data_IF_075039035325
#
_entry.id   IF_075039035325
#
_cell.length_a   1.000
_cell.length_b   1.000
_cell.length_c   1.000
_cell.angle_alpha   90.00
_cell.angle_beta   90.00
_cell.angle_gamma   90.00
#
_symmetry.space_group_name_H-M   'P 1'
#
loop_
_entity.id
_entity.type
_entity.pdbx_description
1 polymer ?
#
# COMPACT_ATOMS: atom_id res chain seq x y z
N UNK A 1 -9.44 3.22 3.59
CA UNK A 1 -9.19 1.77 3.81
C UNK A 1 -9.38 1.18 2.42
N UNK A 2 -8.06 0.32 2.73
CA UNK A 2 -8.11 -0.69 1.32
C UNK A 2 -8.76 -2.59 1.33
N UNK A 3 -9.09 -3.13 0.58
CA UNK A 3 -9.69 -4.25 0.69
C UNK A 3 -8.47 -4.62 -0.20
N UNK A 4 -8.75 -6.31 0.22
CA UNK A 4 -8.37 -7.41 -0.84
C UNK A 4 -8.43 -7.72 -2.22
N UNK A 5 -9.81 -6.80 -3.01
CA UNK A 5 -10.23 -6.60 -4.12
C UNK A 5 -9.26 -5.28 -4.93
N UNK A 6 -9.17 -4.73 -3.54
CA UNK A 6 -8.55 -3.62 -4.32
C UNK A 6 -6.72 -3.76 -4.78
N UNK A 7 -6.03 -4.52 -3.96
CA UNK A 7 -4.96 -5.03 -4.35
C UNK A 7 -4.50 -5.78 -5.52
N UNK A 8 -6.17 -7.09 -5.50
CA UNK A 8 -6.16 -7.82 -6.65
C UNK A 8 -6.39 -7.14 -7.99
N UNK A 9 -7.10 -6.17 -7.88
CA UNK A 9 -7.31 -5.47 -9.01
C UNK A 9 -6.34 -4.89 -9.60
N UNK A 10 -5.63 -4.15 -8.39
CA UNK A 10 -4.21 -3.26 -8.86
C UNK A 10 -3.30 -4.01 -9.63
N UNK A 11 -2.68 -5.15 -8.98
CA UNK A 11 -1.87 -5.72 -9.49
C UNK A 11 -2.23 -7.33 -10.95
N UNK A 12 -3.32 -6.67 -11.58
CA UNK A 12 -4.26 -7.65 -12.51
C UNK A 12 -4.24 -8.85 -12.14
N UNK A 13 -4.49 -9.49 -10.73
CA UNK A 13 -4.38 -11.19 -10.39
C UNK A 13 -5.45 -12.09 -10.58
N UNK A 14 -4.93 -12.70 -11.78
CA UNK A 14 -6.23 -13.38 -12.25
C UNK A 14 -6.91 -14.97 -11.83
N UNK A 15 -5.75 -15.33 -10.72
CA UNK A 15 -5.46 -16.65 -10.34
C UNK A 15 -5.68 -16.97 -8.59
N UNK A 16 -5.37 -15.33 -8.06
CA UNK A 16 -5.79 -15.21 -6.42
C UNK A 16 -7.05 -14.34 -6.32
N UNK A 17 -7.48 -15.38 -5.41
CA UNK A 17 -9.10 -14.59 -4.88
C UNK A 17 -9.06 -14.12 -3.41
N UNK A 18 -9.92 -13.23 -2.91
CA UNK A 18 -9.81 -12.48 -1.44
C UNK A 18 -9.34 -13.39 -0.34
N UNK A 19 -9.74 -14.66 -0.23
CA UNK A 19 -9.59 -15.40 0.42
C UNK A 19 -7.58 -15.97 0.43
N UNK A 20 -7.39 -15.19 -0.30
CA UNK A 20 -5.33 -15.28 -0.42
C UNK A 20 -4.77 -14.91 1.02
N UNK A 21 -4.40 -15.91 2.20
CA UNK A 21 -3.83 -15.83 2.71
C UNK A 21 -2.35 -15.05 3.52
N UNK A 22 -2.10 -14.70 2.62
CA UNK A 22 -0.61 -13.51 2.48
C UNK A 22 -2.06 -12.26 2.20
N UNK A 23 -2.63 -11.88 1.29
CA UNK A 23 -3.85 -10.83 1.49
C UNK A 23 -4.39 -10.59 2.58
N UNK A 24 -4.57 -11.78 3.24
CA UNK A 24 -5.79 -11.85 4.73
C UNK A 24 -4.33 -11.12 5.97
N UNK A 25 -3.31 -11.19 5.69
CA UNK A 25 -2.27 -10.67 6.58
C UNK A 25 -1.94 -9.32 6.07
N UNK A 26 -1.40 -8.92 5.08
CA UNK A 26 -1.10 -7.70 4.33
C UNK A 26 -2.48 -6.70 4.20
N UNK A 27 -3.69 -7.09 4.18
CA UNK A 27 -4.42 -5.70 3.96
C UNK A 27 -4.84 -5.11 5.42
N UNK A 28 -4.82 -5.57 6.44
CA UNK A 28 -5.27 -5.10 7.93
C UNK A 28 -3.71 -4.94 8.06
N UNK A 29 -2.81 -5.06 8.04
CA UNK A 29 -1.79 -4.51 8.35
C UNK A 29 -1.56 -3.34 8.22
N UNK A 30 -1.74 -2.93 6.38
CA UNK A 30 -2.01 -2.15 5.86
C UNK A 30 -2.87 -1.44 6.20
N UNK A 31 -3.85 -1.12 6.72
CA UNK A 31 -4.60 -0.41 6.80
C UNK A 31 -4.78 0.14 8.36
N UNK A 32 -4.06 -0.53 9.41
CA UNK A 32 -3.48 -0.41 10.66
C UNK A 32 -2.52 0.23 10.76
N UNK A 33 -1.27 0.27 9.64
CA UNK A 33 -0.49 1.32 10.17
C UNK A 33 -0.61 2.51 9.45
N UNK A 34 -1.30 2.68 8.22
CA UNK A 34 -2.17 3.92 7.35
C UNK A 34 -2.69 4.53 8.45
N UNK A 35 -3.66 3.87 9.00
CA UNK A 35 -4.65 4.56 10.08
C UNK A 35 -3.74 5.26 11.36
N UNK A 36 -2.82 4.73 11.39
CA UNK A 36 -1.79 5.25 12.82
C UNK A 36 -0.73 6.32 12.27
N UNK A 37 -0.98 6.92 10.84
CA UNK A 37 0.26 7.56 10.45
C UNK A 37 -0.62 9.13 10.50
N UNK A 38 0.42 10.16 11.14
CA UNK A 38 0.01 11.46 11.91
C UNK A 38 -0.50 12.24 10.84
N UNK A 39 0.01 12.08 9.40
CA UNK A 39 -0.03 13.15 8.59
C UNK A 39 -0.59 13.03 7.34
N UNK A 40 -1.46 11.66 7.16
CA UNK A 40 -2.28 11.38 5.96
C UNK A 40 -4.08 12.13 6.06
N UNK A 41 -3.76 12.54 4.20
CA UNK A 41 -4.89 12.69 4.11
C UNK A 41 -6.72 12.65 4.18
N UNK A 42 -7.39 13.01 5.31
CA UNK A 42 -8.70 12.28 4.99
C UNK A 42 -9.65 13.54 4.46
N UNK A 43 -10.75 13.30 3.77
CA UNK A 43 -11.84 14.09 2.99
C UNK A 43 -12.88 13.67 4.16
N UNK A 44 -13.33 15.02 4.14
CA UNK A 44 -14.52 15.25 4.94
C UNK A 44 -15.78 14.66 4.67
N UNK A 45 -16.69 14.00 5.30
CA UNK A 45 -18.30 13.27 4.61
C UNK A 45 -18.98 14.04 5.01
N UNK A 46 -20.41 14.24 4.48
CA UNK A 46 -21.51 15.07 4.65
C UNK A 46 -21.93 14.55 6.12
N UNK A 47 -21.62 13.20 6.59
CA UNK A 47 -22.10 13.27 8.10
C UNK A 47 -21.29 13.76 9.03
N UNK A 48 -19.91 14.48 8.44
CA UNK A 48 -19.15 15.10 9.62
C UNK A 48 -17.73 13.75 10.11
N UNK A 49 -18.24 12.87 9.57
CA UNK A 49 -17.00 11.58 9.64
C UNK A 49 -15.74 11.71 8.16
N UNK A 50 -14.91 11.12 9.09
CA UNK A 50 -13.87 11.63 8.09
C UNK A 50 -13.41 10.00 7.71
N UNK A 51 -12.98 10.24 5.86
CA UNK A 51 -12.47 9.38 5.62
C UNK A 51 -10.96 9.41 4.65
N UNK A 52 -9.96 8.16 4.37
CA UNK A 52 -9.12 8.30 3.78
C UNK A 52 -9.18 9.02 2.30
N UNK A 53 -8.20 10.55 1.86
CA UNK A 53 -8.69 11.01 0.92
C UNK A 53 -8.10 9.68 -0.19
N UNK A 54 -8.47 10.02 -1.19
CA UNK A 54 -7.79 9.58 -2.48
C UNK A 54 -6.14 9.00 -2.79
N UNK A 55 -5.41 10.07 -2.37
CA UNK A 55 -4.02 10.02 -1.97
C UNK A 55 -3.59 8.92 -1.06
N UNK A 56 -4.16 8.85 -0.06
CA UNK A 56 -3.54 8.13 0.95
C UNK A 56 -4.43 6.46 0.76
N UNK A 57 -5.57 6.20 0.16
CA UNK A 57 -6.26 5.35 -0.31
C UNK A 57 -5.19 4.77 -1.71
N UNK A 58 -4.74 5.07 -2.55
CA UNK A 58 -3.52 5.28 -3.47
C UNK A 58 -2.48 4.75 -2.94
N UNK A 59 -1.89 5.14 -1.97
CA UNK A 59 -0.49 5.28 -1.30
C UNK A 59 -0.63 3.57 -0.72
N UNK A 60 -1.95 3.52 0.13
CA UNK A 60 -1.83 2.48 0.85
C UNK A 60 -2.13 0.93 0.09
N UNK A 61 -2.62 1.74 -1.37
CA UNK A 61 -2.95 -0.04 -2.29
C UNK A 61 -1.78 -0.06 -2.90
N UNK A 62 -0.91 1.05 -2.99
CA UNK A 62 0.71 0.59 -3.73
C UNK A 62 1.54 -0.22 -2.77
N UNK A 63 1.09 0.27 -1.17
CA UNK A 63 2.30 -0.07 -0.33
C UNK A 63 2.01 -1.79 -0.30
N UNK A 64 0.51 -2.02 -0.40
CA UNK A 64 -0.32 -3.02 0.32
C UNK A 64 0.25 -4.36 -1.27
N UNK A 65 0.23 -3.84 -2.13
CA UNK A 65 0.84 -4.93 -3.58
C UNK A 65 2.44 -4.52 -3.64
N UNK A 66 2.77 -3.74 -3.11
CA UNK A 66 4.51 -3.77 -2.79
C UNK A 66 5.23 -5.12 -2.05
N UNK A 67 3.75 -5.17 -0.73
CA UNK A 67 4.67 -6.16 0.21
C UNK A 67 4.15 -7.62 -0.43
N UNK A 68 3.32 -7.63 -0.92
CA UNK A 68 2.80 -8.53 -1.95
C UNK A 68 3.27 -9.52 -2.82
N UNK A 69 4.03 -8.41 -3.50
CA UNK A 69 5.38 -8.85 -4.68
C UNK A 69 6.40 -9.49 -4.06
N UNK A 70 6.95 -8.61 -2.39
CA UNK A 70 8.20 -8.83 -2.26
C UNK A 70 8.09 -10.45 -2.04
N UNK A 71 7.05 -10.86 -1.31
CA UNK A 71 6.86 -12.80 -0.73
C UNK A 71 7.46 -13.71 -2.07
N UNK A 72 7.29 -13.31 -3.45
CA UNK A 72 7.97 -13.83 -4.15
C UNK A 72 9.72 -13.61 -4.50
N UNK A 73 10.16 -12.35 -3.97
CA UNK A 73 11.41 -12.30 -3.78
C UNK A 73 11.65 -11.56 -2.94
N UNK A 74 12.24 -12.63 -1.79
CA UNK A 74 12.54 -12.06 -0.60
C UNK A 74 14.09 -10.99 -0.38
N UNK A 75 14.63 -11.53 -1.45
CA UNK A 75 16.31 -10.74 -1.64
C UNK A 75 16.06 -9.55 -3.00
N UNK A 76 14.84 -9.31 -3.81
CA UNK A 76 14.66 -8.05 -4.17
C UNK A 76 14.60 -8.55 -6.01
N UNK A 77 15.43 -10.05 -5.98
CA UNK A 77 15.44 -10.12 -7.17
C UNK A 77 14.33 -11.11 -7.65
N UNK A 78 13.27 -10.62 -8.90
CA UNK A 78 12.48 -11.51 -10.17
C UNK A 78 13.12 -12.27 -10.76
N UNK A 79 13.52 -13.65 -10.62
CA UNK A 79 13.66 -13.56 -11.99
C UNK A 79 12.89 -14.36 -12.93
N UNK A 80 12.90 -13.77 -14.14
CA UNK A 80 11.82 -14.05 -15.28
C UNK A 80 12.48 -14.77 -16.17
N UNK A 81 12.72 -16.10 -16.52
CA UNK A 81 13.80 -16.91 -17.50
C UNK A 81 15.27 -16.14 -16.97
N UNK A 82 16.41 -16.26 -17.96
CA UNK A 82 17.46 -15.67 -17.89
C UNK A 82 18.01 -13.84 -17.57
N UNK A 83 16.54 -13.13 -17.35
CA UNK A 83 16.36 -12.00 -16.81
C UNK A 83 16.74 -11.64 -15.76
N UNK A 84 17.04 -10.96 -14.88
CA UNK A 84 17.03 -10.43 -12.88
C UNK A 84 16.10 -9.38 -13.64
N UNK A 85 15.31 -8.97 -12.90
CA UNK A 85 14.63 -7.51 -12.58
C UNK A 85 14.54 -7.80 -11.22
N UNK A 86 15.20 -5.99 -10.83
CA UNK A 86 14.61 -5.97 -9.71
C UNK A 86 13.82 -5.08 -8.98
N UNK A 87 13.14 -5.88 -7.86
CA UNK A 87 11.87 -5.35 -7.09
C UNK A 87 12.63 -4.18 -6.40
N UNK A 88 12.31 -2.76 -6.81
CA UNK A 88 13.04 -1.80 -5.60
C UNK A 88 12.59 -1.87 -4.43
N UNK A 89 13.25 -1.65 -3.50
CA UNK A 89 13.23 -1.47 -2.41
C UNK A 89 12.92 -0.66 -1.40
N UNK A 90 12.55 0.84 -2.17
CA UNK A 90 12.09 2.29 -1.94
C UNK A 90 11.59 2.22 -3.40
N UNK A 91 9.80 2.83 -2.94
CA UNK A 91 9.34 3.41 -3.73
C UNK A 91 8.77 4.96 -3.40
N UNK A 92 9.34 6.34 -3.41
CA UNK A 92 9.60 7.39 -3.14
C UNK A 92 7.66 7.85 -3.61
N UNK A 93 6.83 6.90 -4.94
CA UNK A 93 5.88 7.57 -4.67
C UNK A 93 4.76 7.22 -3.46
N UNK A 94 4.82 6.03 -3.49
CA UNK A 94 4.41 6.00 -1.85
C UNK A 94 4.45 6.55 -0.64
N UNK A 95 5.71 7.30 -0.14
CA UNK A 95 6.28 7.77 0.87
C UNK A 95 5.76 9.43 0.89
N UNK A 96 5.79 9.88 -0.44
CA UNK A 96 5.20 11.49 -0.88
C UNK A 96 3.42 11.11 -0.87
N UNK A 97 2.48 10.05 -1.61
CA UNK A 97 0.97 9.66 -1.07
C UNK A 97 0.98 9.53 0.25
N UNK A 98 1.99 9.36 0.83
CA UNK A 98 1.26 8.20 2.50
C UNK A 98 2.12 10.05 4.01
N UNK A 99 2.39 11.20 3.04
CA UNK A 99 3.51 11.82 4.07
C UNK A 99 4.35 11.17 4.64
N UNK A 100 5.21 10.17 4.81
CA UNK A 100 6.28 9.51 5.31
C UNK A 100 7.50 10.02 4.70
N UNK A 101 8.64 9.41 5.60
CA UNK A 101 10.16 10.29 5.26
C UNK A 101 10.13 11.07 5.13
N UNK A 102 10.63 11.31 4.00
CA UNK A 102 11.16 12.87 3.98
C UNK A 102 10.04 13.78 3.37
N UNK A 103 8.37 13.38 3.25
CA UNK A 103 7.61 14.12 2.86
C UNK A 103 6.61 14.54 3.94
N UNK A 104 6.91 14.32 4.89
CA UNK A 104 6.25 14.34 6.26
C UNK A 104 6.07 15.48 6.11
N UNK A 105 4.68 16.12 6.64
CA UNK A 105 4.18 17.29 6.71
C UNK A 105 4.31 18.05 8.47
N UNK A 106 5.54 19.31 8.35
CA UNK A 106 5.39 19.81 9.67
C UNK A 106 4.13 19.63 10.72
N UNK A 107 4.14 18.84 11.96
CA UNK A 107 4.03 19.12 12.96
C UNK A 107 3.96 19.86 14.51
N UNK A 108 3.25 20.86 14.51
CA UNK A 108 2.94 21.74 15.65
C UNK A 108 2.43 21.42 16.92
N UNK A 109 3.16 20.34 17.59
CA UNK A 109 3.14 20.21 19.07
C UNK A 109 2.76 20.77 20.12
#
# INVERSE_FOLDING_TARGET
MITATDVIGWLELRTVTTDDFHLSLIVPAVNAYVESLPSIDRTVLEDGSTKWAGTTQMGAVMLASRLYRRKNSPHGIESVGDMSTYVSRYDSDISRLLNIDTFRKPLVG
#
